data_IF_522949223381
#
_entry.id   IF_522949223381
#
_cell.length_a   1.000
_cell.length_b   1.000
_cell.length_c   1.000
_cell.angle_alpha   90.00
_cell.angle_beta   90.00
_cell.angle_gamma   90.00
#
_symmetry.space_group_name_H-M   'P 1'
#
loop_
_entity.id
_entity.type
_entity.pdbx_description
1 polymer ?
#
# COMPACT_ATOMS: atom_id res chain seq x y z
N UNK A 1 -13.87 -3.57 -16.25
CA UNK A 1 -13.05 -3.34 -14.79
C UNK A 1 -11.64 -2.45 -15.11
N UNK A 2 -10.84 -3.32 -15.99
CA UNK A 2 -9.92 -2.65 -16.48
C UNK A 2 -9.98 -1.17 -17.29
N UNK A 3 -11.13 -0.67 -17.45
CA UNK A 3 -10.80 0.88 -17.98
C UNK A 3 -11.58 2.34 -17.34
N UNK A 4 -11.99 1.49 -16.07
CA UNK A 4 -12.09 2.58 -14.40
C UNK A 4 -10.64 2.77 -13.92
N UNK A 5 -9.94 1.96 -14.01
CA UNK A 5 -8.23 2.05 -13.44
C UNK A 5 -7.36 3.03 -14.48
N UNK A 6 -7.48 2.75 -15.93
CA UNK A 6 -7.08 3.81 -16.61
C UNK A 6 -7.00 5.21 -16.82
N UNK A 7 -8.61 5.62 -17.14
CA UNK A 7 -9.07 6.58 -16.46
C UNK A 7 -8.84 6.94 -15.33
N UNK A 8 -8.46 6.81 -14.18
CA UNK A 8 -8.22 7.32 -12.47
C UNK A 8 -6.72 7.57 -12.64
N UNK A 9 -6.20 6.54 -13.64
CA UNK A 9 -4.60 7.27 -13.73
C UNK A 9 -4.59 8.27 -14.68
N UNK A 10 -5.68 8.80 -15.34
CA UNK A 10 -4.73 10.19 -16.04
C UNK A 10 -5.46 11.19 -15.44
N UNK A 11 -5.87 11.23 -14.35
CA UNK A 11 -6.37 12.42 -13.44
C UNK A 11 -5.79 12.73 -12.50
N UNK A 12 -4.94 11.85 -12.04
CA UNK A 12 -3.70 12.08 -11.46
C UNK A 12 -2.34 11.95 -12.42
N UNK A 13 -2.23 13.20 -12.30
CA UNK A 13 -0.54 13.03 -12.85
C UNK A 13 0.41 12.31 -12.49
N UNK A 14 0.65 11.28 -12.68
CA UNK A 14 1.54 10.15 -12.35
C UNK A 14 2.99 10.58 -11.87
N UNK A 15 3.21 12.04 -12.04
CA UNK A 15 4.71 12.89 -11.07
C UNK A 15 4.82 12.87 -10.29
N UNK A 16 5.57 12.54 -9.25
CA UNK A 16 5.35 13.28 -8.15
C UNK A 16 4.84 14.75 -7.69
N UNK A 17 4.06 14.93 -7.57
CA UNK A 17 3.76 16.59 -7.42
C UNK A 17 5.05 17.29 -6.18
N UNK A 18 5.58 16.75 -5.79
CA UNK A 18 6.70 17.46 -4.55
C UNK A 18 5.56 18.89 -3.79
N UNK A 19 4.33 18.44 -4.16
CA UNK A 19 3.37 19.11 -2.99
C UNK A 19 2.90 18.35 -1.85
N UNK A 20 1.90 19.05 -1.33
CA UNK A 20 0.74 19.07 -0.04
C UNK A 20 0.10 17.57 -0.65
N UNK A 21 -0.73 16.77 0.24
CA UNK A 21 -1.47 15.77 -0.18
C UNK A 21 -2.62 16.59 -0.87
N UNK A 22 -2.98 15.09 -2.07
CA UNK A 22 -4.05 15.50 -2.66
C UNK A 22 -5.30 14.17 -2.81
N UNK A 23 -6.52 15.55 -1.92
CA UNK A 23 -7.61 14.85 -1.85
C UNK A 23 -8.61 14.98 -3.23
N UNK A 24 -9.44 13.57 -3.23
CA UNK A 24 -10.34 13.60 -4.75
C UNK A 24 -11.20 12.73 -4.04
N UNK A 25 -12.55 12.75 -4.04
CA UNK A 25 -13.57 11.91 -3.87
C UNK A 25 -14.56 12.29 -5.22
N UNK A 26 -15.60 10.77 -5.05
CA UNK A 26 -16.56 10.92 -5.93
C UNK A 26 -17.70 10.28 -5.14
N UNK A 27 -18.66 11.24 -5.75
CA UNK A 27 -20.08 10.96 -4.82
C UNK A 27 -20.92 9.69 -5.60
N UNK A 28 -21.03 9.00 -4.94
CA UNK A 28 -21.85 7.49 -5.38
C UNK A 28 -22.17 7.05 -4.56
N UNK A 29 -23.65 6.42 -4.63
CA UNK A 29 -24.32 5.48 -3.76
C UNK A 29 -24.14 4.75 -3.38
N UNK A 30 -23.47 5.19 -1.84
CA UNK A 30 -22.78 3.21 -1.52
C UNK A 30 -22.74 3.27 0.01
N UNK A 31 -23.14 1.96 0.30
CA UNK A 31 -23.31 1.59 1.78
C UNK A 31 -22.14 1.91 2.52
N UNK A 32 -20.46 2.13 1.62
CA UNK A 32 -19.91 2.57 2.80
C UNK A 32 -18.91 3.15 2.20
N UNK A 33 -17.78 4.29 2.75
CA UNK A 33 -16.83 4.72 1.90
C UNK A 33 -15.86 4.22 1.50
N UNK A 34 -15.61 3.90 0.41
CA UNK A 34 -14.15 3.25 0.10
C UNK A 34 -13.14 4.33 -0.08
N UNK A 35 -12.03 4.03 0.43
CA UNK A 35 -10.46 4.61 0.39
C UNK A 35 -9.45 4.50 -0.30
N UNK A 36 -8.96 4.45 -0.78
CA UNK A 36 -7.49 4.58 -1.54
C UNK A 36 -6.33 5.81 -0.86
N UNK A 37 -5.67 4.91 -0.54
CA UNK A 37 -4.74 6.40 -0.34
C UNK A 37 -2.97 5.58 -0.04
N UNK A 38 -2.37 6.56 -1.07
CA UNK A 38 -0.87 6.34 -1.39
C UNK A 38 -0.32 7.26 -1.93
N UNK A 39 1.38 7.08 -2.35
CA UNK A 39 2.11 7.65 -3.40
C UNK A 39 2.55 6.55 -4.49
N UNK A 40 3.54 7.39 -4.95
CA UNK A 40 4.60 6.57 -5.97
C UNK A 40 5.41 5.98 -5.12
N UNK A 41 6.37 4.83 -5.32
CA UNK A 41 7.44 4.45 -4.36
C UNK A 41 8.56 4.38 -5.60
N UNK A 42 9.39 3.21 -5.25
CA UNK A 42 10.60 2.92 -5.66
C UNK A 42 10.00 1.59 -6.85
N UNK A 43 10.87 1.18 -7.76
CA UNK A 43 11.08 0.44 -8.47
C UNK A 43 11.90 -1.33 -7.90
N UNK A 44 11.13 -1.99 -8.44
CA UNK A 44 11.52 -3.78 -7.53
C UNK A 44 13.20 -3.58 -7.86
N UNK A 45 14.04 -2.62 -8.54
CA UNK A 45 15.60 -3.15 -8.74
C UNK A 45 16.17 -1.75 -7.50
N UNK A 46 15.48 -1.35 -6.91
CA UNK A 46 15.76 -0.15 -5.64
C UNK A 46 16.21 -1.38 -4.36
N UNK A 47 17.79 -0.81 -3.61
CA UNK A 47 18.33 -1.63 -2.90
C UNK A 47 17.41 -1.80 -1.89
N UNK A 48 16.74 -0.95 -1.41
CA UNK A 48 15.72 -0.32 -0.35
C UNK A 48 14.05 -1.25 -0.34
N UNK A 49 14.08 -1.98 -1.33
CA UNK A 49 13.10 -3.18 -2.34
C UNK A 49 12.44 -3.69 -0.78
N UNK A 50 13.65 -4.84 -0.48
CA UNK A 50 13.44 -6.10 0.65
C UNK A 50 12.79 -5.13 2.04
N UNK A 51 13.58 -4.16 2.45
CA UNK A 51 13.20 -3.69 3.73
C UNK A 51 11.89 -2.83 3.57
N UNK A 52 11.70 -2.35 2.29
CA UNK A 52 10.29 -1.62 2.16
C UNK A 52 8.93 -2.79 2.10
N UNK A 53 9.42 -4.03 1.40
CA UNK A 53 8.90 -4.66 1.63
C UNK A 53 7.70 -5.37 2.73
N UNK A 54 9.03 -5.64 3.61
CA UNK A 54 8.78 -6.15 5.16
C UNK A 54 8.08 -5.11 5.99
N UNK A 55 8.82 -3.58 5.91
CA UNK A 55 8.09 -2.68 6.29
C UNK A 55 6.44 -2.52 5.85
N UNK A 56 6.10 -2.85 4.58
CA UNK A 56 4.62 -2.97 4.52
C UNK A 56 3.92 -3.86 4.99
N UNK A 57 4.39 -4.94 4.54
CA UNK A 57 3.70 -6.53 5.32
C UNK A 57 3.78 -6.07 6.65
N UNK A 58 4.42 -5.63 7.93
CA UNK A 58 4.05 -5.15 9.14
C UNK A 58 3.09 -4.22 9.06
N UNK A 59 3.15 -3.41 8.59
CA UNK A 59 2.27 -2.05 8.34
C UNK A 59 0.92 -2.93 7.97
N UNK A 60 0.84 -3.36 6.63
CA UNK A 60 -0.79 -3.42 6.55
C UNK A 60 -0.60 -4.72 5.26
N UNK A 61 0.50 -5.21 4.94
CA UNK A 61 0.39 -6.20 3.88
C UNK A 61 0.10 -7.34 4.50
N UNK A 62 0.34 -7.97 5.71
CA UNK A 62 -0.15 -9.28 5.93
C UNK A 62 -1.73 -9.00 7.16
N UNK A 63 -2.55 -9.90 6.68
CA UNK A 63 -3.85 -9.37 6.61
C UNK A 63 -4.35 -9.37 8.30
N UNK A 64 -3.93 -10.47 9.21
CA UNK A 64 -4.57 -10.60 10.70
C UNK A 64 -3.39 -10.41 11.29
N UNK A 65 -2.16 -10.18 11.27
CA UNK A 65 -1.29 -9.67 12.02
C UNK A 65 -0.96 -8.04 12.35
N UNK A 66 -0.87 -7.67 11.24
CA UNK A 66 -0.51 -6.48 10.70
C UNK A 66 -1.04 -5.07 11.89
N UNK A 67 -0.04 -4.12 11.80
CA UNK A 67 -0.35 -3.25 12.57
C UNK A 67 -1.75 -2.25 12.05
N UNK A 68 -1.62 -1.82 11.05
CA UNK A 68 -3.43 -1.34 10.02
C UNK A 68 -4.24 -2.41 10.77
N UNK A 69 -4.73 -3.52 10.51
CA UNK A 69 -5.93 -4.55 11.19
C UNK A 69 -5.97 -5.10 12.37
N UNK A 70 -4.51 -4.39 13.42
CA UNK A 70 -5.37 -4.69 14.83
C UNK A 70 -5.69 -3.40 15.39
N UNK A 71 -4.92 -2.09 14.35
CA UNK A 71 -5.37 -0.84 15.13
C UNK A 71 -6.84 -0.37 14.90
N UNK A 72 -6.91 -0.49 13.06
CA UNK A 72 -8.15 -0.20 12.93
C UNK A 72 -9.77 -1.50 12.80
N UNK A 73 -9.38 -2.38 12.12
CA UNK A 73 -10.01 -3.41 12.79
C UNK A 73 -10.00 -3.96 14.29
N UNK A 74 -9.88 -4.25 14.41
CA UNK A 74 -9.74 -5.79 15.99
C UNK A 74 -9.67 -4.75 16.89
N UNK A 75 -8.96 -3.05 17.07
CA UNK A 75 -9.66 -2.59 18.38
C UNK A 75 -10.38 -1.37 18.12
N UNK A 76 -10.46 -1.04 17.40
CA UNK A 76 -11.78 0.43 16.92
C UNK A 76 -12.45 -0.17 15.89
N UNK A 77 -12.57 -1.43 15.42
CA UNK A 77 -13.87 -1.86 14.39
C UNK A 77 -14.07 -0.83 13.37
N UNK A 78 -13.59 0.01 13.20
CA UNK A 78 -13.69 1.36 11.87
C UNK A 78 -13.77 1.09 10.87
N UNK A 79 -13.14 -0.67 10.22
CA UNK A 79 -13.25 -0.86 8.75
C UNK A 79 -13.57 -2.24 9.19
N UNK A 80 -13.99 -3.22 8.34
CA UNK A 80 -14.09 -4.18 7.78
C UNK A 80 -12.90 -5.08 7.06
N UNK A 81 -12.72 -4.38 5.57
CA UNK A 81 -11.66 -4.84 5.18
C UNK A 81 -10.24 -3.93 5.09
N UNK A 82 -8.85 -3.67 5.78
CA UNK A 82 -8.45 -2.70 5.55
C UNK A 82 -6.86 -3.32 5.53
N UNK A 83 -6.06 -2.82 5.04
CA UNK A 83 -4.50 -3.17 4.81
C UNK A 83 -3.42 -2.40 3.78
N UNK A 84 -2.67 -2.50 3.57
CA UNK A 84 -1.35 -1.72 2.35
C UNK A 84 -1.12 -2.60 1.53
N UNK A 85 -0.97 -2.41 0.54
CA UNK A 85 -0.07 -3.40 -0.69
C UNK A 85 0.99 -2.45 -1.37
N UNK A 86 2.28 -3.00 -1.56
CA UNK A 86 3.55 -2.33 -2.43
C UNK A 86 3.42 -3.20 -3.48
N UNK A 87 2.97 -2.18 -4.98
CA UNK A 87 3.01 -2.39 -6.33
C UNK A 87 4.27 -1.92 -7.07
N UNK A 88 4.85 -2.92 -7.27
CA UNK A 88 6.37 -2.46 -7.65
C UNK A 88 6.73 -3.50 -9.34
N UNK A 89 7.90 -2.87 -9.83
CA UNK A 89 8.20 -3.43 -10.97
C UNK A 89 9.11 -3.09 -11.34
N UNK A 90 10.01 -3.89 -12.08
CA UNK A 90 11.39 -3.68 -12.87
C UNK A 90 11.37 -2.26 -13.51
N UNK A 91 10.04 -2.35 -14.30
CA UNK A 91 10.44 -0.94 -15.55
C UNK A 91 9.72 0.33 -15.05
N UNK A 92 8.88 0.23 -13.83
CA UNK A 92 8.01 1.31 -13.79
C UNK A 92 8.21 1.47 -12.16
N UNK A 93 8.16 3.10 -12.50
CA UNK A 93 8.06 3.54 -10.95
C UNK A 93 7.05 2.58 -9.98
N UNK A 94 7.27 1.97 -8.84
CA UNK A 94 5.69 1.69 -8.09
C UNK A 94 4.92 2.42 -7.49
N UNK A 95 4.02 1.88 -7.16
CA UNK A 95 2.91 2.52 -5.94
C UNK A 95 2.67 1.52 -5.13
N UNK A 96 2.82 2.35 -3.46
CA UNK A 96 2.37 2.02 -2.28
C UNK A 96 0.95 2.75 -1.62
N UNK A 97 0.38 1.61 -1.66
CA UNK A 97 -0.92 1.83 -1.12
C UNK A 97 -1.94 1.54 -0.25
N UNK A 98 -2.53 1.94 0.87
CA UNK A 98 -3.31 1.58 1.54
C UNK A 98 -4.93 1.60 1.30
N UNK A 99 -5.43 0.82 1.56
CA UNK A 99 -7.31 0.44 1.20
C UNK A 99 -7.88 0.02 2.36
N UNK A 100 -9.01 0.72 2.65
CA UNK A 100 -10.21 0.44 3.85
C UNK A 100 -11.74 0.99 2.85
N UNK A 101 -12.52 -0.37 3.52
CA UNK A 101 -14.02 0.30 3.23
C UNK A 101 -14.58 0.26 4.72
N UNK A 102 -15.44 1.50 5.08
CA UNK A 102 -15.84 2.23 6.32
C UNK A 102 -16.62 3.08 6.32
N UNK A 103 -17.60 3.18 7.04
CA UNK A 103 -18.99 3.85 7.41
C UNK A 103 -18.55 5.44 7.07
N UNK A 104 -19.10 6.04 6.95
CA UNK A 104 -18.89 7.21 6.47
C UNK A 104 -18.64 8.17 7.63
N UNK A 105 -19.20 8.23 9.06
CA UNK A 105 -19.13 8.98 9.63
C UNK A 105 -17.62 8.62 10.57
N UNK A 106 -17.18 7.01 10.13
CA UNK A 106 -15.87 7.12 10.63
C UNK A 106 -14.42 7.13 9.62
N UNK A 107 -15.15 7.72 8.73
CA UNK A 107 -13.88 7.64 7.30
C UNK A 107 -13.07 8.54 7.67
N UNK A 108 -12.83 9.95 8.38
CA UNK A 108 -11.88 10.98 9.28
C UNK A 108 -10.87 9.97 9.93
N UNK A 109 -11.40 9.06 10.70
CA UNK A 109 -10.89 8.54 11.93
C UNK A 109 -9.60 7.74 11.13
N UNK A 110 -10.02 6.66 10.31
CA UNK A 110 -9.83 5.67 9.43
C UNK A 110 -8.68 6.50 8.98
N UNK A 111 -8.58 7.53 8.09
CA UNK A 111 -7.22 8.46 7.73
C UNK A 111 -6.28 8.86 8.70
N UNK A 112 -6.78 8.88 9.68
CA UNK A 112 -6.22 9.24 11.03
C UNK A 112 -4.89 8.57 11.19
N UNK A 113 -5.96 7.28 11.41
CA UNK A 113 -5.49 5.88 12.03
C UNK A 113 -4.28 5.43 10.80
N UNK A 114 -4.71 5.55 9.52
CA UNK A 114 -3.76 5.22 8.54
C UNK A 114 -2.08 5.85 8.66
N UNK A 115 -2.30 7.40 8.57
CA UNK A 115 -1.33 8.14 8.52
C UNK A 115 -0.48 8.11 10.04
N UNK A 116 -0.77 8.01 11.24
CA UNK A 116 -0.77 7.40 12.44
C UNK A 116 0.29 6.48 12.39
N UNK A 117 -0.03 5.64 11.94
CA UNK A 117 0.65 3.78 12.03
C UNK A 117 1.63 4.23 10.45
N UNK A 118 1.59 5.03 9.44
CA UNK A 118 2.64 5.05 8.50
C UNK A 118 4.13 5.83 9.63
N UNK A 119 3.38 7.17 10.42
CA UNK A 119 4.58 7.77 11.35
C UNK A 119 5.22 6.70 12.18
N UNK A 120 4.64 6.05 12.83
CA UNK A 120 5.09 4.55 14.00
C UNK A 120 6.08 3.67 13.26
N UNK A 121 5.37 3.39 11.52
CA UNK A 121 6.73 2.74 11.05
C UNK A 121 8.04 4.16 10.49
N UNK A 122 8.00 4.84 10.63
CA UNK A 122 9.07 5.84 10.11
C UNK A 122 9.79 6.11 11.60
N UNK A 123 9.51 5.55 12.89
CA UNK A 123 10.06 6.39 14.27
C UNK A 123 10.09 5.81 15.15
N UNK A 124 9.88 4.80 14.74
CA UNK A 124 9.53 3.21 15.91
C UNK A 124 10.37 2.08 14.93
N UNK A 125 11.33 1.13 16.21
CA UNK A 125 11.35 0.14 15.63
C UNK A 125 10.76 -0.72 15.83
N UNK A 126 10.54 -1.41 14.53
CA UNK A 126 9.33 -2.48 14.57
C UNK A 126 10.39 -3.89 15.53
N UNK A 127 9.37 -4.74 16.10
CA UNK A 127 9.53 -5.21 17.63
C UNK A 127 9.98 -6.80 16.93
N UNK A 128 10.72 -7.57 17.66
CA UNK A 128 11.36 -8.69 17.21
C UNK A 128 10.36 -9.94 16.60
N UNK A 129 9.67 -9.74 17.09
CA UNK A 129 8.06 -10.45 16.84
C UNK A 129 8.19 -10.31 15.60
N UNK A 130 7.32 -9.40 15.17
CA UNK A 130 7.01 -8.44 14.09
C UNK A 130 7.40 -8.38 12.54
N UNK A 131 9.37 -8.77 12.96
CA UNK A 131 10.25 -8.74 12.01
C UNK A 131 10.50 -10.22 11.97
N UNK A 132 10.41 -11.25 13.14
CA UNK A 132 10.55 -12.87 12.94
C UNK A 132 9.39 -12.89 11.55
N UNK A 133 8.31 -12.65 12.09
CA UNK A 133 7.07 -13.18 11.27
C UNK A 133 6.79 -12.81 9.80
N UNK A 134 7.52 -11.21 9.44
CA UNK A 134 6.90 -10.98 8.44
C UNK A 134 8.12 -11.47 7.48
N UNK A 135 9.10 -11.77 8.07
CA UNK A 135 10.73 -12.47 7.38
C UNK A 135 9.97 -13.80 7.17
N UNK A 136 9.40 -14.80 7.90
CA UNK A 136 8.60 -15.95 7.64
C UNK A 136 7.75 -16.29 6.99
N UNK A 137 6.62 -15.16 6.72
CA UNK A 137 5.92 -15.33 6.12
C UNK A 137 6.18 -14.73 4.02
N UNK A 138 7.01 -13.75 4.32
CA UNK A 138 7.87 -13.66 2.69
C UNK A 138 8.71 -14.91 1.93
N UNK A 139 9.74 -14.98 3.27
CA UNK A 139 10.05 -16.56 2.77
C UNK A 139 9.55 -17.67 2.19
N UNK A 140 8.08 -17.93 3.03
CA UNK A 140 7.43 -18.49 3.03
C UNK A 140 6.70 -18.67 1.55
N UNK A 141 6.18 -17.48 1.22
CA UNK A 141 5.75 -17.22 -0.11
C UNK A 141 6.72 -17.62 -1.20
N UNK A 142 7.44 -17.33 -1.06
CA UNK A 142 8.23 -18.55 -2.31
C UNK A 142 7.71 -19.76 -2.69
N UNK A 143 7.61 -20.59 -2.08
CA UNK A 143 7.02 -21.74 -2.30
C UNK A 143 5.68 -21.73 -3.37
N UNK A 144 5.08 -21.06 -3.59
CA UNK A 144 4.30 -20.65 -4.35
C UNK A 144 4.71 -20.33 -5.53
N UNK A 145 5.60 -20.15 -5.82
CA UNK A 145 6.63 -19.50 -7.16
C UNK A 145 6.89 -21.19 -7.88
N UNK A 146 6.71 -22.27 -6.95
CA UNK A 146 6.60 -23.70 -7.92
C UNK A 146 5.51 -24.00 -7.40
N UNK A 147 4.47 -23.60 -7.18
CA UNK A 147 2.92 -24.49 -6.47
C UNK A 147 2.29 -25.06 -7.92
N UNK A 148 2.32 -24.94 -9.16
CA UNK A 148 2.24 -25.64 -10.28
C UNK A 148 2.58 -25.17 -11.21
N UNK A 149 2.47 -26.16 -12.26
CA UNK A 149 3.34 -25.87 -13.88
C UNK A 149 3.33 -24.30 -14.53
N UNK A 150 1.85 -23.82 -14.29
CA UNK A 150 1.89 -22.61 -14.42
C UNK A 150 2.66 -21.68 -14.04
N UNK A 151 2.72 -21.62 -12.87
CA UNK A 151 3.64 -20.66 -11.78
C UNK A 151 4.88 -20.63 -12.01
N UNK A 152 5.56 -22.23 -11.80
CA UNK A 152 7.11 -22.67 -12.23
C UNK A 152 6.92 -21.77 -13.95
N UNK A 153 5.94 -21.75 -14.73
CA UNK A 153 6.60 -21.54 -15.97
C UNK A 153 6.52 -19.43 -16.20
N UNK A 154 5.17 -19.17 -15.26
CA UNK A 154 5.32 -17.41 -15.17
C UNK A 154 6.61 -16.95 -14.22
N UNK A 155 7.09 -18.09 -13.16
CA UNK A 155 8.71 -17.63 -12.85
C UNK A 155 9.73 -17.15 -13.71
N UNK A 156 9.76 -18.47 -14.94
CA UNK A 156 10.83 -18.64 -15.65
C UNK A 156 10.78 -17.23 -16.57
N UNK A 157 9.41 -17.01 -17.12
CA UNK A 157 9.52 -15.77 -17.79
C UNK A 157 9.59 -14.94 -17.79
N UNK A 158 9.21 -14.31 -16.47
CA UNK A 158 9.45 -13.21 -15.30
C UNK A 158 11.16 -13.00 -15.41
N UNK A 159 11.75 -13.96 -14.70
CA UNK A 159 13.26 -13.93 -14.99
C UNK A 159 14.02 -13.76 -16.24
N UNK A 160 13.36 -14.10 -17.15
CA UNK A 160 13.78 -14.03 -18.54
C UNK A 160 13.73 -12.58 -19.01
N UNK A 161 12.19 -12.26 -19.03
CA UNK A 161 12.00 -10.86 -19.36
C UNK A 161 12.36 -9.47 -18.44
N UNK A 162 12.79 -9.83 -17.58
CA UNK A 162 13.52 -8.75 -16.11
C UNK A 162 14.75 -9.01 -16.25
N UNK A 163 15.38 -9.62 -16.81
CA UNK A 163 16.67 -10.20 -17.18
C UNK A 163 17.23 -10.70 -16.15
N UNK A 164 16.48 -11.47 -15.05
CA UNK A 164 17.09 -11.49 -13.29
C UNK A 164 18.26 -12.99 -13.56
N UNK A 165 19.06 -12.46 -12.45
CA UNK A 165 19.68 -13.83 -12.51
C UNK A 165 18.86 -15.43 -11.96
N UNK A 166 19.54 -16.72 -12.54
CA UNK A 166 18.37 -17.69 -12.05
C UNK A 166 18.52 -18.13 -10.70
N UNK A 167 19.20 -17.87 -9.99
CA UNK A 167 19.19 -17.54 -8.02
C UNK A 167 18.44 -16.42 -7.50
N UNK A 168 17.90 -15.72 -8.12
CA UNK A 168 17.21 -14.59 -7.64
C UNK A 168 16.14 -14.42 -6.39
N UNK A 169 15.27 -15.91 -6.49
CA UNK A 169 14.80 -16.01 -5.69
C UNK A 169 15.52 -16.26 -4.19
N UNK A 170 17.16 -17.05 -4.69
CA UNK A 170 17.73 -17.49 -3.39
C UNK A 170 18.36 -16.19 -2.65
N UNK A 171 18.93 -15.04 -3.73
CA UNK A 171 19.12 -13.90 -3.17
C UNK A 171 18.40 -13.14 -2.61
N UNK A 172 17.05 -13.13 -2.95
CA UNK A 172 15.71 -12.44 -2.05
C UNK A 172 16.00 -12.71 -0.77
N UNK A 173 15.83 -14.22 -0.43
CA UNK A 173 15.56 -15.06 0.31
C UNK A 173 16.81 -14.59 1.92
N UNK A 174 18.20 -14.71 1.01
CA UNK A 174 19.43 -14.12 1.89
C UNK A 174 19.40 -12.67 2.14
N UNK A 175 19.31 -12.14 1.62
CA UNK A 175 18.46 -10.66 1.97
C UNK A 175 17.14 -11.01 2.92
N UNK A 176 16.25 -11.47 2.84
CA UNK A 176 14.93 -11.36 3.96
C UNK A 176 16.10 -11.73 4.97
N UNK A 177 16.45 -12.89 4.94
CA UNK A 177 16.91 -13.32 6.02
C UNK A 177 17.60 -12.34 6.93
N UNK A 178 18.37 -11.59 6.38
CA UNK A 178 19.74 -10.67 6.76
C UNK A 178 19.33 -9.20 7.85
N UNK A 179 17.94 -9.19 6.98
CA UNK A 179 17.49 -8.08 7.43
C UNK A 179 17.39 -7.33 8.98
N UNK A 180 17.44 -6.28 9.48
CA UNK A 180 17.80 -6.08 10.56
C UNK A 180 16.81 -5.02 11.04
N UNK A 181 16.17 -4.45 12.38
CA UNK A 181 15.11 -3.59 12.30
C UNK A 181 14.94 -1.99 12.32
N UNK A 182 16.91 -2.14 12.03
CA UNK A 182 17.17 -0.51 11.86
C UNK A 182 17.25 -0.44 10.28
N UNK A 183 17.09 -1.29 9.41
CA UNK A 183 17.23 -1.25 7.83
C UNK A 183 15.49 -1.13 7.43
N UNK A 184 14.72 -1.90 8.05
CA UNK A 184 13.08 -1.60 8.05
C UNK A 184 12.98 0.07 8.50
N UNK A 185 13.30 0.23 9.37
CA UNK A 185 13.41 1.70 9.86
C UNK A 185 13.66 2.66 9.15
N UNK A 186 14.83 2.37 8.44
CA UNK A 186 15.79 3.69 7.38
C UNK A 186 14.54 3.19 6.38
N UNK A 187 14.55 2.32 6.10
CA UNK A 187 13.17 1.91 4.15
C UNK A 187 12.25 3.08 4.51
N UNK A 188 11.08 2.31 5.60
CA UNK A 188 10.49 2.99 6.17
C UNK A 188 10.22 4.58 6.72
N UNK A 189 10.83 5.41 6.85
CA UNK A 189 11.72 6.67 6.83
C UNK A 189 11.87 7.43 5.88
N UNK A 190 12.47 6.85 5.24
CA UNK A 190 12.93 7.36 3.51
C UNK A 190 11.99 7.28 2.55
N UNK A 191 10.86 6.32 2.49
CA UNK A 191 9.93 6.15 0.92
C UNK A 191 8.88 5.80 1.80
N UNK A 192 7.95 5.89 2.94
CA UNK A 192 6.86 6.49 3.23
C UNK A 192 6.80 8.03 3.68
N UNK A 193 5.86 8.16 2.55
CA UNK A 193 5.72 9.57 2.63
C UNK A 193 4.08 10.33 2.94
N UNK A 194 4.56 9.92 4.74
CA UNK A 194 2.52 10.38 5.10
C UNK A 194 2.46 11.94 4.72
N UNK A 195 3.00 13.01 4.63
CA UNK A 195 3.27 14.05 4.28
C UNK A 195 2.92 14.89 2.96
N UNK A 196 2.58 13.59 2.00
CA UNK A 196 3.21 13.68 0.34
C UNK A 196 1.44 12.50 0.01
N UNK A 197 0.26 12.39 0.43
CA UNK A 197 -0.50 10.94 0.11
C UNK A 197 -1.64 11.93 -1.07
N UNK A 198 -1.60 10.97 -1.77
CA UNK A 198 -2.93 10.68 -2.43
C UNK A 198 -3.79 10.16 -2.14
N UNK A 199 -5.10 10.68 -1.60
CA UNK A 199 -6.33 10.37 -0.66
C UNK A 199 -7.33 10.31 -1.85
N UNK A 200 -7.95 9.39 -2.44
CA UNK A 200 -9.15 8.65 -2.92
C UNK A 200 -10.52 8.00 -1.94
N UNK A 201 -11.36 9.03 -2.16
CA UNK A 201 -13.11 8.23 -1.56
C UNK A 201 -13.90 8.36 -2.00
N UNK A 202 -14.38 7.42 -2.37
CA UNK A 202 -15.67 6.83 -3.22
C UNK A 202 -16.68 6.63 -1.97
N UNK A 203 -18.08 7.31 -2.03
CA UNK A 203 -19.02 7.36 -0.67
C UNK A 203 -20.38 8.12 -1.30
N UNK A 204 -21.55 7.84 -0.33
CA UNK A 204 -22.61 8.82 -0.59
C UNK A 204 -22.59 9.96 0.78
N UNK A 205 -23.15 11.11 0.12
CA UNK A 205 -23.59 12.40 1.57
C UNK A 205 -23.03 13.42 0.98
N UNK A 206 -23.23 14.68 1.49
CA UNK A 206 -23.07 15.71 1.56
C UNK A 206 -21.71 15.88 2.47
N UNK A 207 -21.89 14.81 3.90
CA UNK A 207 -20.74 14.97 4.77
C UNK A 207 -19.25 14.47 3.86
N UNK A 208 -19.19 14.00 3.01
CA UNK A 208 -17.62 13.07 2.95
C UNK A 208 -16.94 14.19 2.66
N UNK A 209 -17.41 15.46 1.84
CA UNK A 209 -16.07 16.31 1.42
C UNK A 209 -15.73 16.88 2.87
N UNK A 210 -16.82 17.37 3.74
CA UNK A 210 -16.07 17.97 4.92
C UNK A 210 -15.26 16.84 5.87
N UNK A 211 -15.69 15.97 6.03
CA UNK A 211 -14.58 14.68 7.07
C UNK A 211 -13.32 14.61 6.18
N UNK A 212 -13.43 15.15 4.79
CA UNK A 212 -11.95 15.09 3.66
C UNK A 212 -11.10 16.00 4.00
N UNK A 213 -11.61 17.25 4.37
CA UNK A 213 -11.22 19.08 4.58
C UNK A 213 -10.19 18.71 5.42
N UNK A 214 -9.75 17.95 6.67
CA UNK A 214 -8.29 18.09 7.36
C UNK A 214 -7.07 17.46 6.55
N UNK A 215 -6.93 16.82 5.45
CA UNK A 215 -6.48 15.93 4.75
C UNK A 215 -5.51 17.06 3.60
N UNK A 216 -5.81 18.14 3.56
CA UNK A 216 -5.98 19.07 2.29
C UNK A 216 -7.34 19.61 1.39
N UNK A 217 -6.82 19.66 0.10
CA UNK A 217 -7.64 20.46 -0.66
C UNK A 217 -8.62 19.24 -1.40
N UNK A 218 -9.77 19.33 -0.96
CA UNK A 218 -10.64 18.06 -1.51
C UNK A 218 -11.55 18.73 -2.93
N UNK A 219 -11.45 18.16 -4.07
CA UNK A 219 -12.18 18.05 -5.31
C UNK A 219 -13.00 17.21 -5.75
N UNK A 220 -14.07 17.12 -6.67
CA UNK A 220 -14.77 15.95 -5.91
C UNK A 220 -14.49 15.85 -8.00
N UNK A 221 -14.15 14.72 -8.03
CA UNK A 221 -14.30 13.87 -9.42
C UNK A 221 -15.62 13.56 -9.92
N UNK A 222 -16.10 14.13 -11.08
CA UNK A 222 -17.40 13.53 -11.58
C UNK A 222 -17.47 12.82 -12.83
N UNK A 223 -17.83 11.42 -12.51
CA UNK A 223 -18.04 10.41 -13.35
C UNK A 223 -18.75 10.91 -14.57
N UNK A 224 -17.96 10.49 -15.75
CA UNK A 224 -18.84 10.64 -17.41
C UNK A 224 -20.06 9.99 -16.81
N UNK A 225 -21.10 9.95 -17.31
CA UNK A 225 -22.72 9.79 -17.51
C UNK A 225 -22.25 7.90 -18.16
N UNK A 226 -22.69 6.79 -17.60
CA UNK A 226 -22.92 5.48 -18.13
C UNK A 226 -23.34 5.61 -19.61
N UNK A 227 -22.90 5.80 -20.94
CA UNK A 227 -23.18 5.46 -22.08
C UNK A 227 -23.83 4.31 -22.35
#
# INVERSE_FOLDING_TARGET
MIMLASHLLKIVDARDPGGPSIVRFVNKDTSQTHLRIGHLTIREDDPDYVPLAIANDILGGSSFRSRLFNDVRTKRGLAYSVGSRLNVSMHDQGVWLMRAETKLPSTQEVISRFVANMERMRTELVTDEELAEAKEAYVNSFVFSFASPSAIVGHFVELEYDRLPKDFLQQLRTRVIALKKEDVLMAAKKHFRSNRLTIVAVGSGEALPKLLSSFGDVKEIKLAPEG
#
